data_IF_781011248622
#
_entry.id   IF_781011248622
#
_cell.length_a   1.000
_cell.length_b   1.000
_cell.length_c   1.000
_cell.angle_alpha   90.00
_cell.angle_beta   90.00
_cell.angle_gamma   90.00
#
_symmetry.space_group_name_H-M   'P 1'
#
loop_
_entity.id
_entity.type
_entity.pdbx_description
1 polymer ?
#
# COMPACT_ATOMS: atom_id res chain seq x y z
N UNK A 1 -3.13 22.54 17.30
CA UNK A 1 -3.45 23.53 16.21
C UNK A 1 -2.51 24.13 15.24
N UNK A 2 -1.24 24.81 15.86
CA UNK A 2 0.05 25.10 14.92
C UNK A 2 0.42 24.37 13.69
N UNK A 3 0.77 22.75 14.48
CA UNK A 3 1.17 22.02 13.66
C UNK A 3 0.81 21.08 12.77
N UNK A 4 -0.78 21.25 12.75
CA UNK A 4 -1.48 20.78 11.97
C UNK A 4 -1.91 22.01 10.40
N UNK A 5 -1.98 23.36 11.04
CA UNK A 5 -1.60 24.25 9.75
C UNK A 5 -0.56 24.23 9.32
N UNK A 6 1.19 23.98 9.67
CA UNK A 6 1.86 24.15 8.83
C UNK A 6 2.25 22.96 8.47
N UNK A 7 1.55 21.87 7.93
CA UNK A 7 1.90 20.73 7.06
C UNK A 7 1.21 20.78 6.02
N UNK A 8 -0.13 21.05 6.27
CA UNK A 8 -1.07 21.26 5.06
C UNK A 8 -0.59 22.89 4.35
N UNK A 9 -0.04 23.71 5.05
CA UNK A 9 -0.21 24.81 4.27
C UNK A 9 0.93 24.82 2.92
N UNK A 10 0.23 25.32 2.15
CA UNK A 10 1.54 25.72 0.54
C UNK A 10 1.48 24.63 -0.10
N UNK A 11 0.33 23.49 0.01
CA UNK A 11 0.42 21.92 -0.74
C UNK A 11 -0.24 21.88 -1.81
N UNK A 12 0.36 21.42 -3.14
CA UNK A 12 -0.16 20.99 -4.07
C UNK A 12 -1.01 19.79 -4.39
N UNK A 13 -1.24 19.37 -5.46
CA UNK A 13 -2.06 18.64 -5.69
C UNK A 13 -1.38 17.26 -5.34
N UNK A 14 -0.04 16.99 -5.88
CA UNK A 14 0.66 16.11 -5.36
C UNK A 14 1.00 15.39 -3.88
N UNK A 15 1.13 16.22 -3.06
CA UNK A 15 1.10 16.22 -1.67
C UNK A 15 -0.30 15.18 -1.19
N UNK A 16 -2.00 15.56 -1.34
CA UNK A 16 -2.82 15.38 -1.05
C UNK A 16 -2.96 13.47 -1.69
N UNK A 17 -2.28 13.59 -3.49
CA UNK A 17 -2.48 11.93 -3.64
C UNK A 17 -1.60 11.08 -2.94
N UNK A 18 -0.01 11.72 -2.74
CA UNK A 18 1.04 11.35 -1.85
C UNK A 18 0.27 10.75 -0.15
N UNK A 19 -0.46 11.65 0.43
CA UNK A 19 -1.27 11.64 1.48
C UNK A 19 -2.14 10.33 1.30
N UNK A 20 -2.81 10.38 0.32
CA UNK A 20 -3.97 9.52 0.44
C UNK A 20 -2.86 8.10 0.06
N UNK A 21 -2.22 7.57 -0.55
CA UNK A 21 -1.51 6.51 -0.39
C UNK A 21 -0.71 6.30 0.63
N UNK A 22 -0.27 6.97 1.35
CA UNK A 22 0.64 7.52 2.57
C UNK A 22 -0.51 6.43 3.57
N UNK A 23 -1.67 6.50 3.78
CA UNK A 23 -2.51 6.58 4.84
C UNK A 23 -3.66 5.44 4.09
N UNK A 24 -3.76 5.38 2.72
CA UNK A 24 -4.56 3.83 2.80
C UNK A 24 -3.05 2.86 3.11
N UNK A 25 -1.93 2.94 2.93
CA UNK A 25 -1.04 1.78 2.77
C UNK A 25 -0.67 1.25 3.73
N UNK A 26 -0.96 2.27 5.16
CA UNK A 26 -0.67 2.25 6.54
C UNK A 26 -1.79 1.51 6.76
N UNK A 27 -3.12 1.67 6.61
CA UNK A 27 -4.43 0.69 6.97
C UNK A 27 -4.34 -0.12 6.39
N UNK A 28 -4.10 -0.32 5.09
CA UNK A 28 -4.05 -1.54 4.52
C UNK A 28 -3.11 -2.79 5.17
N UNK A 29 -1.91 -2.47 5.59
CA UNK A 29 -0.90 -3.12 6.30
C UNK A 29 -1.70 -3.28 7.76
N UNK A 30 -2.30 -2.82 8.53
CA UNK A 30 -2.96 -3.08 9.72
C UNK A 30 -3.86 -3.77 9.54
N UNK A 31 -4.58 -3.71 8.65
CA UNK A 31 -5.91 -4.36 8.32
C UNK A 31 -5.44 -5.89 7.90
N UNK A 32 -4.61 -5.80 7.10
CA UNK A 32 -3.59 -7.09 6.86
C UNK A 32 -2.96 -7.65 7.26
N UNK A 33 -2.63 -7.25 8.84
CA UNK A 33 -2.03 -7.78 9.95
C UNK A 33 -3.51 -8.22 10.57
N UNK A 34 -4.27 -7.62 11.07
CA UNK A 34 -5.39 -7.77 11.67
C UNK A 34 -6.14 -9.34 10.95
N UNK A 35 -6.28 -9.39 10.04
CA UNK A 35 -6.66 -10.41 9.19
C UNK A 35 -5.84 -11.55 9.44
N UNK A 36 -4.08 -11.57 9.14
CA UNK A 36 -3.49 -12.60 9.50
C UNK A 36 -4.09 -12.88 11.05
N UNK A 37 -4.32 -12.18 11.96
CA UNK A 37 -3.75 -12.64 13.44
C UNK A 37 -5.24 -13.24 13.91
N UNK A 38 -6.08 -12.95 13.34
CA UNK A 38 -7.58 -13.34 13.59
C UNK A 38 -8.02 -14.72 12.83
N UNK A 39 -7.46 -14.98 11.53
CA UNK A 39 -7.54 -15.92 10.81
C UNK A 39 -6.73 -17.07 10.85
N UNK A 40 -7.14 -18.07 11.85
CA UNK A 40 -6.26 -19.28 11.87
C UNK A 40 -6.12 -20.23 10.79
N UNK A 41 -4.86 -20.78 10.76
CA UNK A 41 -4.82 -22.23 9.56
C UNK A 41 -4.58 -21.86 7.87
N UNK A 42 -4.96 -22.99 7.79
CA UNK A 42 -4.50 -23.14 6.34
C UNK A 42 -4.69 -22.12 4.94
N UNK A 43 -5.92 -21.74 5.49
CA UNK A 43 -6.89 -20.56 4.49
C UNK A 43 -5.67 -19.06 4.41
N UNK A 44 -4.53 -18.65 5.05
CA UNK A 44 -3.97 -17.18 5.09
C UNK A 44 -2.72 -18.03 4.36
N UNK A 45 -2.12 -19.12 4.44
CA UNK A 45 -0.57 -19.25 4.15
C UNK A 45 -0.50 -19.13 2.84
N UNK A 46 -1.16 -18.89 1.77
CA UNK A 46 -1.05 -18.59 0.67
C UNK A 46 -1.65 -16.98 0.06
N UNK A 47 -2.12 -16.23 1.14
CA UNK A 47 -2.39 -14.55 0.84
C UNK A 47 -1.64 -13.55 1.76
N UNK A 48 -1.41 -14.16 2.88
CA UNK A 48 -0.29 -13.42 3.63
C UNK A 48 0.86 -14.01 3.37
N UNK A 49 1.67 -12.42 3.26
CA UNK A 49 3.29 -12.39 3.28
C UNK A 49 3.88 -11.53 3.82
N UNK A 50 4.72 -11.68 5.30
CA UNK A 50 5.42 -11.06 5.69
C UNK A 50 6.13 -9.69 5.17
N UNK A 51 6.88 -10.43 3.75
CA UNK A 51 7.07 -9.03 2.98
C UNK A 51 6.59 -8.26 2.48
N UNK A 52 5.26 -8.36 1.62
CA UNK A 52 3.93 -7.71 1.11
C UNK A 52 3.51 -6.66 2.70
N UNK A 53 3.67 -7.38 3.87
CA UNK A 53 3.24 -6.38 5.12
C UNK A 53 4.36 -5.38 5.55
N UNK A 54 5.69 -5.62 5.24
CA UNK A 54 6.72 -4.81 5.39
C UNK A 54 7.06 -3.59 4.82
N UNK A 55 6.72 -4.24 3.48
CA UNK A 55 7.03 -3.33 2.44
C UNK A 55 5.70 -2.47 1.92
N UNK A 56 4.64 -2.79 2.64
CA UNK A 56 3.39 -1.99 2.23
C UNK A 56 3.22 -1.15 3.49
N UNK A 57 3.84 -1.45 4.75
CA UNK A 57 4.14 -0.28 5.56
C UNK A 57 5.49 0.66 5.59
N UNK A 58 6.49 0.12 4.81
CA UNK A 58 7.34 0.72 4.92
C UNK A 58 7.12 1.86 3.96
N UNK A 59 6.18 1.54 3.13
CA UNK A 59 6.09 2.36 2.16
C UNK A 59 5.58 3.73 2.30
N UNK A 60 4.51 3.31 3.46
CA UNK A 60 3.16 4.33 3.64
C UNK A 60 3.90 5.25 4.41
N UNK A 61 4.40 4.69 5.37
CA UNK A 61 5.74 5.24 6.29
C UNK A 61 6.95 6.15 5.80
N UNK A 62 7.45 5.92 4.66
CA UNK A 62 8.14 6.49 4.00
C UNK A 62 7.57 7.96 3.54
N UNK A 63 6.55 7.62 2.71
CA UNK A 63 5.74 8.80 2.17
C UNK A 63 5.40 9.94 3.06
N UNK A 64 4.95 8.96 4.20
CA UNK A 64 4.31 10.33 4.93
C UNK A 64 5.46 11.30 6.00
N UNK A 65 6.41 10.79 6.05
CA UNK A 65 7.99 10.96 6.78
C UNK A 65 8.64 11.88 5.19
N UNK A 66 8.33 11.75 4.11
CA UNK A 66 8.93 12.21 3.09
C UNK A 66 7.85 13.69 3.03
N UNK A 67 6.62 13.80 3.37
CA UNK A 67 5.95 15.04 3.01
C UNK A 67 6.05 15.49 3.91
N UNK A 68 6.02 15.33 5.46
CA UNK A 68 6.11 15.98 6.41
C UNK A 68 7.67 16.69 6.82
N UNK A 69 8.67 16.07 6.21
CA UNK A 69 9.77 16.81 5.70
C UNK A 69 10.11 17.69 4.78
N UNK A 70 9.07 17.71 3.94
CA UNK A 70 9.43 18.12 2.59
C UNK A 70 10.11 17.59 1.99
N UNK A 71 10.56 16.77 2.04
CA UNK A 71 12.23 16.31 1.51
C UNK A 71 11.85 15.78 0.03
N UNK A 72 12.48 16.51 -0.76
CA UNK A 72 12.26 15.78 -2.05
C UNK A 72 12.65 14.49 -2.29
N UNK A 73 12.01 14.01 -3.20
CA UNK A 73 12.47 12.57 -4.03
C UNK A 73 11.99 11.17 -3.03
N UNK A 74 11.70 11.72 -2.05
CA UNK A 74 11.45 10.35 -0.87
C UNK A 74 10.09 9.81 -0.56
N UNK A 75 9.58 10.87 -1.52
CA UNK A 75 7.62 9.61 -2.05
C UNK A 75 7.98 8.81 -3.00
N UNK A 76 9.19 9.07 -3.70
CA UNK A 76 9.66 8.25 -4.43
C UNK A 76 10.48 7.17 -4.27
N UNK A 77 11.05 7.26 -2.83
CA UNK A 77 11.33 6.22 -2.23
C UNK A 77 10.33 5.02 -1.80
N UNK A 78 9.32 5.48 -1.23
CA UNK A 78 7.62 5.13 -0.76
C UNK A 78 7.49 4.26 -1.58
N UNK A 79 7.60 5.03 -3.17
CA UNK A 79 6.34 4.40 -4.13
C UNK A 79 6.90 3.47 -4.56
N UNK A 80 8.53 3.39 -4.34
CA UNK A 80 9.37 2.00 -4.97
C UNK A 80 9.06 1.02 -3.84
N UNK A 81 8.95 1.11 -2.02
CA UNK A 81 8.46 -0.17 -1.90
C UNK A 81 7.16 -0.75 -1.30
N UNK A 82 6.27 0.38 -2.21
CA UNK A 82 4.66 -0.08 -2.32
C UNK A 82 4.98 -0.82 -3.86
N UNK A 83 5.84 -0.78 -4.52
CA UNK A 83 5.72 -1.61 -5.70
C UNK A 83 6.03 -2.94 -5.43
N UNK A 84 7.20 -3.30 -4.59
CA UNK A 84 7.49 -4.51 -3.73
C UNK A 84 6.65 -5.12 -3.39
N UNK A 85 5.99 -4.49 -2.19
CA UNK A 85 4.94 -4.98 -1.77
C UNK A 85 3.19 -5.54 -2.83
N UNK A 86 3.55 -4.64 -3.54
CA UNK A 86 2.49 -5.09 -4.94
C UNK A 86 2.50 -6.25 -5.51
N UNK A 87 4.26 -6.23 -5.93
CA UNK A 87 4.80 -7.13 -6.69
C UNK A 87 4.54 -8.53 -6.25
N UNK A 88 5.49 -9.05 -4.62
CA UNK A 88 4.96 -9.68 -3.91
C UNK A 88 3.28 -10.52 -3.63
N UNK A 89 2.62 -9.37 -3.04
CA UNK A 89 1.43 -9.65 -2.65
C UNK A 89 0.66 -10.28 -4.35
N UNK A 90 1.16 -9.87 -5.47
CA UNK A 90 0.63 -10.34 -6.83
C UNK A 90 0.95 -11.62 -7.26
N UNK A 91 2.17 -12.23 -6.72
CA UNK A 91 2.41 -13.65 -6.66
C UNK A 91 1.66 -14.47 -5.91
N UNK A 92 1.51 -14.23 -4.44
CA UNK A 92 0.98 -14.67 -3.95
C UNK A 92 -0.51 -15.08 -4.18
N UNK A 93 -1.12 -13.60 -4.77
CA UNK A 93 -2.31 -13.55 -5.31
C UNK A 93 -3.01 -14.34 -6.42
N UNK A 94 -1.69 -14.82 -7.09
CA UNK A 94 -2.08 -15.72 -8.36
C UNK A 94 -2.45 -17.14 -7.95
N UNK A 95 -1.72 -17.73 -6.64
CA UNK A 95 -2.79 -18.81 -6.40
C UNK A 95 -4.10 -18.99 -5.73
N UNK A 96 -4.78 -18.91 -5.35
CA UNK A 96 -6.46 -18.62 -4.98
C UNK A 96 -7.30 -18.13 -6.37
N UNK A 97 -6.24 -17.25 -6.97
CA UNK A 97 -6.90 -16.65 -8.46
C UNK A 97 -7.05 -17.67 -9.56
N UNK A 98 -5.73 -18.76 -9.62
CA UNK A 98 -5.71 -19.43 -10.53
C UNK A 98 -7.03 -20.70 -10.27
N UNK A 99 -6.82 -21.27 -8.88
CA UNK A 99 -7.96 -21.59 -8.39
C UNK A 99 -9.71 -21.48 -9.15
N UNK A 100 -9.62 -20.18 -8.87
CA UNK A 100 -10.90 -19.50 -9.32
C UNK A 100 -11.07 -19.49 -10.86
N UNK A 101 -9.90 -19.47 -12.17
CA UNK A 101 -9.75 -19.58 -13.14
C UNK A 101 -10.04 -21.05 -13.88
N UNK A 102 -9.74 -21.85 -12.68
CA UNK A 102 -9.88 -23.11 -12.80
C UNK A 102 -11.06 -23.84 -12.89
N UNK A 103 -11.53 -23.34 -11.29
CA UNK A 103 -12.66 -23.90 -10.90
C UNK A 103 -12.02 -25.32 -9.61
N UNK A 104 -11.22 -25.50 -10.04
CA UNK A 104 -10.41 -26.96 -8.93
C UNK A 104 -9.73 -25.82 -8.20
N UNK A 105 -10.28 -26.14 -6.64
CA UNK A 105 -9.31 -25.68 -5.28
C UNK A 105 -8.14 -26.98 -5.40
N UNK A 106 -6.90 -26.13 -6.17
CA UNK A 106 -5.89 -26.87 -5.96
C UNK A 106 -4.65 -26.38 -5.26
N UNK A 107 -4.44 -24.82 -4.92
CA UNK A 107 -3.51 -24.28 -4.49
C UNK A 107 -4.32 -23.98 -2.99
N UNK A 108 -5.31 -23.88 -2.74
CA UNK A 108 -6.54 -23.09 -1.67
C UNK A 108 -6.10 -21.65 -1.22
N UNK A 109 -6.02 -21.02 -0.25
CA UNK A 109 -6.12 -20.11 0.00
C UNK A 109 -7.30 -19.31 0.16
N UNK A 110 -8.01 -18.32 0.58
CA UNK A 110 -8.52 -17.23 0.73
C UNK A 110 -8.64 -16.46 -0.36
N UNK A 111 -9.38 -16.38 -1.26
CA UNK A 111 -9.75 -15.66 -2.89
C UNK A 111 -10.08 -14.35 -2.55
N UNK A 112 -10.81 -13.72 -1.10
CA UNK A 112 -11.88 -12.55 -1.04
C UNK A 112 -10.24 -11.95 -0.56
N UNK A 113 -9.43 -12.00 0.19
CA UNK A 113 -8.27 -11.18 0.66
C UNK A 113 -7.41 -11.48 -0.12
N UNK A 114 -7.11 -12.08 -1.35
CA UNK A 114 -6.33 -12.09 -2.25
C UNK A 114 -6.88 -10.67 -3.07
N UNK A 115 -8.04 -10.57 -3.69
CA UNK A 115 -8.74 -9.61 -4.25
C UNK A 115 -8.31 -8.18 -3.79
N UNK A 116 -8.76 -8.33 -2.31
CA UNK A 116 -9.23 -6.87 -1.61
C UNK A 116 -7.65 -6.19 -1.38
N UNK A 117 -6.90 -7.21 -1.12
CA UNK A 117 -5.50 -7.06 -1.00
C UNK A 117 -4.63 -6.14 -2.13
N UNK A 118 -4.79 -6.89 -3.28
CA UNK A 118 -4.48 -6.72 -4.62
C UNK A 118 -4.67 -5.06 -4.94
N UNK A 119 -6.08 -5.07 -4.81
CA UNK A 119 -6.76 -3.85 -5.16
C UNK A 119 -6.02 -2.71 -4.11
N UNK A 120 -6.36 -2.76 -3.01
CA UNK A 120 -5.95 -1.89 -1.86
C UNK A 120 -3.98 -1.35 -2.11
N UNK A 121 -3.82 -2.16 -2.24
CA UNK A 121 -1.70 -2.09 -2.37
C UNK A 121 -1.87 -1.53 -3.66
N UNK A 122 -2.35 -1.87 -4.83
CA UNK A 122 -2.95 -1.50 -5.97
C UNK A 122 -3.08 0.14 -6.27
N UNK A 123 -4.06 0.53 -5.77
CA UNK A 123 -4.25 1.78 -5.36
C UNK A 123 -3.74 2.93 -4.76
N UNK A 124 -3.39 1.93 -3.59
CA UNK A 124 -1.96 2.54 -2.85
C UNK A 124 -0.52 2.98 -3.86
N UNK A 125 -0.10 1.82 -4.37
CA UNK A 125 1.32 1.92 -5.35
C UNK A 125 0.67 2.99 -6.30
N UNK A 126 -0.93 2.88 -7.02
CA UNK A 126 -1.01 4.09 -8.63
C UNK A 126 -1.40 5.61 -8.08
N UNK A 127 -2.05 5.55 -7.00
CA UNK A 127 -1.57 7.13 -6.12
C UNK A 127 -0.51 8.00 -5.86
N UNK A 128 0.70 6.61 -5.41
CA UNK A 128 1.75 7.37 -5.18
C UNK A 128 2.52 7.53 -6.34
N UNK A 129 2.59 6.79 -6.95
CA UNK A 129 3.29 6.51 -8.46
C UNK A 129 2.57 7.70 -9.18
N UNK A 130 1.43 8.48 -9.26
CA UNK A 130 0.60 9.33 -9.75
C UNK A 130 0.95 10.82 -8.74
N UNK A 131 1.32 10.50 -8.24
CA UNK A 131 1.64 11.78 -6.93
C UNK A 131 3.18 12.72 -7.56
N UNK A 132 3.89 11.68 -7.73
CA UNK A 132 5.38 11.91 -7.85
C UNK A 132 5.37 12.75 -9.70
N UNK A 133 4.50 13.25 -10.47
CA UNK A 133 4.19 13.43 -11.35
C UNK A 133 3.80 14.92 -11.26
N UNK A 134 3.33 15.58 -9.96
CA UNK A 134 2.46 16.59 -9.47
C UNK A 134 3.09 17.48 -8.40
N UNK A 135 3.41 18.70 -8.97
CA UNK A 135 3.55 19.64 -7.55
C UNK A 135 3.34 19.53 -6.28
N UNK A 136 3.86 19.04 -5.10
CA UNK A 136 3.83 18.77 -4.11
C UNK A 136 3.77 20.01 -3.25
N UNK A 137 4.52 21.18 -3.60
CA UNK A 137 4.26 22.39 -2.80
C UNK A 137 3.56 23.40 -3.49
N UNK A 138 2.60 24.29 -3.40
CA UNK A 138 2.52 25.53 -4.21
C UNK A 138 3.83 25.93 -4.75
N UNK A 139 3.83 26.38 -5.58
CA UNK A 139 4.96 27.51 -6.41
C UNK A 139 4.43 28.57 -5.62
N UNK A 140 4.61 29.70 -5.05
CA UNK A 140 3.71 31.02 -5.09
C UNK A 140 5.25 32.00 -5.55
#
# INVERSE_FOLDING_TARGET
>A
MKFINNFVKDRGFGFWLSLLSALLAIITAIIYLICYLAISGQQMDRVFSPFTLIFTLIGGLVILVGEHFRLDYVSMLGTICLSFGLANHSVEAAYPLADVGTGVDFFGGNKVLAILFLVLIGLAFLTSATSNFFEHNKVN
#
